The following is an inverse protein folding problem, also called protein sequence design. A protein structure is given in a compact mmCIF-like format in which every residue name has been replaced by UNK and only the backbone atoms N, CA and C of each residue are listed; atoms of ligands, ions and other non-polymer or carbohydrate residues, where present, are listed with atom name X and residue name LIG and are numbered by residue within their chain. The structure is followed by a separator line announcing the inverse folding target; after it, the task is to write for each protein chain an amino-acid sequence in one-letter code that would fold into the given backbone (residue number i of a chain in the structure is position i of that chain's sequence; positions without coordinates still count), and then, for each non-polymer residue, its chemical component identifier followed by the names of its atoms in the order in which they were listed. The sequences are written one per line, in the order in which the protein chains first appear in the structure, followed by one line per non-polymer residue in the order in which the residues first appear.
data_IF_521760995648
#
_entry.id   IF_521760995648
#
_cell.length_a   1.000
_cell.length_b   1.000
_cell.length_c   1.000
_cell.angle_alpha   90.00
_cell.angle_beta   90.00
_cell.angle_gamma   90.00
#
_symmetry.space_group_name_H-M   'P 1'
#
loop_
_entity.id
_entity.type
_entity.pdbx_description
1 polymer ?
#
# COMPACT_ATOMS: atom_id res chain seq x y z
N UNK A 1 -20.15 25.80 -29.54
CA UNK A 1 -19.81 25.89 -27.65
C UNK A 1 -18.30 24.79 -28.07
N UNK A 2 -17.54 25.65 -27.64
CA UNK A 2 -16.06 24.73 -26.95
C UNK A 2 -16.68 24.71 -25.51
N UNK A 3 -16.44 23.77 -24.83
CA UNK A 3 -16.14 23.35 -23.55
C UNK A 3 -14.96 22.85 -23.26
N UNK A 4 -14.02 23.25 -23.32
CA UNK A 4 -12.43 22.72 -22.79
C UNK A 4 -12.11 23.32 -21.73
N UNK A 5 -12.92 22.06 -20.94
CA UNK A 5 -12.91 22.31 -19.27
C UNK A 5 -11.88 21.25 -18.99
N UNK A 6 -10.93 22.38 -19.24
CA UNK A 6 -9.59 22.03 -17.64
C UNK A 6 -9.01 20.61 -17.65
N UNK A 7 -8.27 20.49 -18.13
CA UNK A 7 -7.01 19.24 -17.79
C UNK A 7 -6.48 20.10 -16.04
N UNK A 8 -6.84 20.38 -15.33
CA UNK A 8 -6.09 20.89 -13.72
C UNK A 8 -6.24 19.59 -12.62
N UNK A 9 -5.52 19.24 -12.42
CA UNK A 9 -4.95 18.29 -11.28
C UNK A 9 -3.84 16.85 -11.35
N UNK A 10 -2.78 17.25 -11.96
CA UNK A 10 -1.54 16.44 -12.19
C UNK A 10 -0.09 17.80 -11.54
N UNK A 11 -0.58 18.39 -11.16
CA UNK A 11 0.61 18.96 -10.04
C UNK A 11 0.23 18.83 -8.79
N UNK A 12 0.51 17.76 -7.84
CA UNK A 12 0.92 17.91 -6.28
C UNK A 12 1.00 16.43 -5.78
N UNK A 13 2.43 15.88 -6.28
CA UNK A 13 2.67 14.80 -6.12
C UNK A 13 3.75 13.90 -6.16
N UNK A 14 4.88 15.45 -6.60
CA UNK A 14 6.38 15.77 -6.24
C UNK A 14 7.26 15.75 -4.97
N UNK A 15 6.20 16.24 -3.83
CA UNK A 15 6.44 17.28 -2.37
C UNK A 15 7.19 16.01 -1.34
N UNK A 16 6.93 14.68 -1.65
CA UNK A 16 6.78 14.16 0.01
C UNK A 16 7.75 12.55 -0.49
N UNK A 17 9.09 12.76 -1.57
CA UNK A 17 10.03 12.06 -1.84
C UNK A 17 11.34 12.02 -1.04
N UNK A 18 11.36 13.10 0.64
CA UNK A 18 12.54 13.48 1.27
C UNK A 18 12.06 12.67 2.15
N UNK A 19 11.71 11.58 2.66
CA UNK A 19 12.09 11.03 4.26
C UNK A 19 12.33 9.62 3.66
N UNK A 20 13.63 9.35 3.72
CA UNK A 20 14.08 7.64 3.33
C UNK A 20 12.86 6.59 3.99
N UNK A 21 12.69 6.57 5.49
CA UNK A 21 11.29 5.87 6.05
C UNK A 21 10.18 5.50 4.80
N UNK A 22 9.67 6.59 4.04
CA UNK A 22 8.33 6.38 3.26
C UNK A 22 8.81 6.21 1.93
N UNK A 23 10.29 6.19 1.30
CA UNK A 23 10.60 4.56 0.24
C UNK A 23 10.62 3.69 0.43
N UNK A 24 10.85 3.07 1.84
CA UNK A 24 11.12 1.77 2.27
C UNK A 24 9.52 1.37 2.34
N UNK A 25 8.64 1.48 2.78
CA UNK A 25 7.03 1.62 3.00
C UNK A 25 6.49 1.44 1.74
N UNK A 26 6.73 2.25 1.02
CA UNK A 26 5.99 2.77 -0.72
C UNK A 26 6.33 1.70 -1.61
N UNK A 27 7.89 1.17 -1.61
CA UNK A 27 8.92 0.57 -2.42
C UNK A 27 8.13 -1.27 -1.87
N UNK A 28 8.37 -1.05 -0.83
CA UNK A 28 7.80 -2.86 -0.21
C UNK A 28 6.23 -2.59 -0.83
N UNK A 29 5.65 -1.74 -0.95
CA UNK A 29 3.99 -2.21 -1.43
C UNK A 29 4.17 -2.23 -2.64
N UNK A 30 4.79 -2.42 -3.72
CA UNK A 30 4.27 -3.10 -4.86
C UNK A 30 4.66 -4.19 -4.68
N UNK A 31 5.50 -5.10 -4.40
CA UNK A 31 5.68 -6.27 -3.73
C UNK A 31 4.68 -6.98 -3.12
N UNK A 32 4.29 -6.36 -2.15
CA UNK A 32 2.87 -6.77 -1.60
C UNK A 32 1.56 -6.72 -2.79
N UNK A 33 1.49 -6.08 -3.00
CA UNK A 33 0.67 -5.70 -4.06
C UNK A 33 0.25 -6.88 -5.31
N UNK A 34 1.52 -7.28 -5.77
CA UNK A 34 2.05 -8.36 -6.79
C UNK A 34 1.09 -9.36 -5.93
N UNK A 35 1.20 -10.10 -4.50
CA UNK A 35 1.05 -10.82 -3.73
C UNK A 35 -0.46 -10.73 -3.83
N UNK A 36 -1.25 -10.34 -3.41
CA UNK A 36 -2.82 -9.36 -3.07
C UNK A 36 -3.24 -9.96 -4.56
N UNK A 37 -2.81 -9.22 -5.71
CA UNK A 37 -3.43 -9.59 -6.80
C UNK A 37 -3.37 -11.31 -6.81
N UNK A 38 -2.91 -12.11 -6.24
CA UNK A 38 -2.76 -13.67 -6.21
C UNK A 38 -3.39 -14.39 -5.84
N UNK A 39 -4.14 -13.77 -4.59
CA UNK A 39 -5.38 -14.07 -3.74
C UNK A 39 -6.56 -14.56 -4.52
N UNK A 40 -7.00 -15.56 -4.26
CA UNK A 40 -8.08 -16.10 -5.31
C UNK A 40 -9.61 -15.38 -3.90
N UNK A 41 -9.66 -15.00 -2.90
CA UNK A 41 -10.69 -14.08 -2.10
C UNK A 41 -10.80 -12.88 -2.31
N UNK A 42 -11.60 -12.25 -3.00
CA UNK A 42 -12.52 -11.35 -2.71
C UNK A 42 -11.76 -10.28 -1.98
N UNK A 43 -12.73 -10.69 -0.63
CA UNK A 43 -13.00 -9.96 0.95
C UNK A 43 -11.37 -9.92 1.02
N UNK A 44 -10.31 -10.51 0.77
CA UNK A 44 -8.81 -11.14 1.29
C UNK A 44 -8.26 -9.58 0.48
N UNK A 45 -8.28 -10.04 -0.70
CA UNK A 45 -7.61 -8.62 -1.66
C UNK A 45 -8.38 -7.35 -1.12
N UNK A 46 -9.26 -6.72 -1.35
CA UNK A 46 -9.68 -5.74 -0.47
C UNK A 46 -8.84 -5.27 1.15
N UNK A 47 -9.39 -6.12 1.53
CA UNK A 47 -8.71 -6.02 3.26
C UNK A 47 -7.01 -5.85 3.03
N UNK A 48 -6.68 -6.68 2.37
CA UNK A 48 -5.22 -6.36 2.07
C UNK A 48 -4.82 -5.08 1.60
N UNK A 49 -5.58 -5.34 0.50
CA UNK A 49 -5.14 -3.33 -0.34
C UNK A 49 -5.59 -2.10 0.62
N UNK A 50 -6.59 -2.31 1.60
CA UNK A 50 -7.02 -1.47 2.34
C UNK A 50 -5.78 -1.00 3.80
N UNK A 51 -5.22 -2.31 3.80
CA UNK A 51 -4.14 -2.05 4.41
C UNK A 51 -2.69 -1.55 4.07
N UNK A 52 -2.68 -1.77 2.81
CA UNK A 52 -1.54 -0.84 2.25
C UNK A 52 -1.97 0.70 2.22
N UNK A 53 -2.73 1.11 1.93
CA UNK A 53 -3.56 2.30 1.75
C UNK A 53 -3.16 2.99 3.44
N UNK A 54 -3.64 2.34 3.76
CA UNK A 54 -3.29 3.15 5.62
C UNK A 54 -2.28 2.90 5.87
N UNK A 55 -1.15 2.03 5.42
CA UNK A 55 0.80 2.58 5.56
C UNK A 55 1.01 3.47 5.17
N UNK A 56 0.67 3.54 3.86
CA UNK A 56 1.18 4.80 3.11
C UNK A 56 0.77 5.99 3.39
N UNK A 57 -0.73 6.64 4.02
CA UNK A 57 -1.35 7.43 4.75
C UNK A 57 -0.44 7.53 6.02
N UNK A 58 -0.09 6.63 6.91
CA UNK A 58 0.34 6.66 8.26
C UNK A 58 2.10 6.93 7.96
N UNK A 59 2.71 6.34 6.94
CA UNK A 59 3.75 7.03 6.69
C UNK A 59 3.47 8.43 5.83
N UNK A 60 2.93 8.80 4.89
CA UNK A 60 2.36 10.30 5.04
C UNK A 60 2.54 11.43 5.93
N UNK A 61 1.74 10.37 7.10
CA UNK A 61 2.09 11.93 8.04
C UNK A 61 2.73 11.48 9.43
N UNK A 62 3.99 10.77 8.96
CA UNK A 62 4.97 10.77 10.12
C UNK A 62 4.81 9.53 10.80
N UNK A 63 3.92 8.61 10.67
CA UNK A 63 3.80 7.61 11.97
C UNK A 63 4.35 6.17 11.25
N UNK A 64 5.71 6.12 11.06
CA UNK A 64 6.46 4.97 11.14
C UNK A 64 5.84 3.59 11.96
N UNK A 65 5.68 3.69 13.54
CA UNK A 65 4.61 2.60 13.80
C UNK A 65 3.42 2.25 13.30
N UNK A 66 2.70 2.94 12.63
CA UNK A 66 1.40 2.77 12.30
C UNK A 66 1.50 2.72 10.84
N UNK A 67 2.74 3.28 10.22
CA UNK A 67 3.27 1.90 8.94
C UNK A 67 3.38 0.86 8.60
N UNK A 68 4.30 0.61 9.54
CA UNK A 68 4.86 -0.80 10.05
C UNK A 68 3.60 -2.21 10.51
N UNK A 69 2.91 -1.26 11.42
CA UNK A 69 1.66 -2.41 11.93
C UNK A 69 0.60 -2.32 10.31
N UNK A 70 0.67 -2.04 9.64
CA UNK A 70 -1.13 -1.78 8.41
C UNK A 70 -0.01 -2.64 7.13
N UNK A 71 1.67 -2.23 7.40
CA UNK A 71 1.93 -3.45 6.15
C UNK A 71 2.46 -4.69 6.72
N UNK A 72 2.71 -4.91 7.95
CA UNK A 72 2.39 -6.28 8.19
C UNK A 72 1.22 -7.19 8.66
N UNK A 73 0.25 -6.38 8.26
CA UNK A 73 -1.43 -6.54 8.30
C UNK A 73 -1.71 -7.06 6.91
N UNK A 74 -1.40 -6.19 6.37
CA UNK A 74 -0.90 -6.77 4.59
C UNK A 74 -0.87 -8.00 4.42
N UNK A 75 0.66 -7.85 4.58
CA UNK A 75 1.69 -8.97 4.36
C UNK A 75 0.77 -10.14 4.97
N UNK A 76 0.31 -10.42 6.15
CA UNK A 76 -0.34 -11.16 6.95
C UNK A 76 -1.64 -11.97 5.77
N UNK A 77 -2.22 -11.05 5.60
CA UNK A 77 -4.05 -10.97 4.78
C UNK A 77 -3.21 -12.13 3.58
N UNK A 78 -2.18 -11.16 2.41
CA UNK A 78 -1.41 -11.41 0.95
C UNK A 78 -1.02 -13.29 1.67
N UNK A 79 -1.27 -13.67 2.84
CA UNK A 79 -0.37 -14.64 3.24
C UNK A 79 1.34 -14.64 2.83
N UNK A 80 1.35 -13.48 2.80
CA UNK A 80 2.94 -13.54 2.76
C UNK A 80 3.93 -13.78 4.51
N UNK A 81 3.63 -14.51 4.41
CA UNK A 81 4.60 -15.46 6.04
C UNK A 81 5.78 -15.07 5.38
N UNK A 82 6.29 -14.42 6.40
CA UNK A 82 7.67 -15.20 6.27
C UNK A 82 8.08 -17.03 6.22
N UNK A 83 8.40 -17.57 5.36
CA UNK A 83 7.45 -19.45 5.08
C UNK A 83 6.97 -19.98 6.17
N UNK A 84 6.77 -20.67 5.76
CA UNK A 84 5.18 -22.16 5.60
C UNK A 84 4.82 -22.23 7.21
N UNK A 85 3.51 -22.12 7.23
CA UNK A 85 2.95 -23.43 8.01
C UNK A 85 1.73 -23.37 7.47
N UNK A 86 2.22 -24.62 6.92
CA UNK A 86 1.46 -26.08 6.23
C UNK A 86 0.92 -26.41 7.57
N UNK A 87 -0.73 -26.33 7.94
CA UNK A 87 -1.05 -27.25 8.91
C UNK A 87 -1.81 -27.80 8.02
N UNK A 88 -1.79 -28.90 7.57
CA UNK A 88 -2.26 -30.76 7.29
C UNK A 88 -3.60 -30.70 8.73
#
# INVERSE_FOLDING_TARGET
MKKQLSLVLLASALGLASLPAFADCVSSAQAVESDISKLSSQVKKEKAQRSISLAVESAQSGNEAACEKHFKEAKRIAGIRGEAVSSR
#
